data_IF_082398391025
#
_entry.id   IF_082398391025
#
_cell.length_a   1.000
_cell.length_b   1.000
_cell.length_c   1.000
_cell.angle_alpha   90.00
_cell.angle_beta   90.00
_cell.angle_gamma   90.00
#
_symmetry.space_group_name_H-M   'P 1'
#
loop_
_entity.id
_entity.type
_entity.pdbx_description
1 polymer ?
#
# COMPACT_ATOMS: atom_id res chain seq x y z
N UNK A 1 -3.59 -17.47 3.36
CA UNK A 1 -3.25 -18.71 3.40
C UNK A 1 -3.79 -19.73 4.12
N UNK A 2 -3.59 -21.29 3.64
CA UNK A 2 -4.79 -21.86 4.40
C UNK A 2 -4.08 -21.90 5.68
N UNK A 3 -4.26 -22.49 6.76
CA UNK A 3 -3.73 -22.71 8.71
C UNK A 3 -2.20 -23.72 8.31
N UNK A 4 -2.50 -24.69 7.28
CA UNK A 4 -1.41 -25.71 6.93
C UNK A 4 -0.28 -24.86 6.09
N UNK A 5 -0.28 -23.81 5.78
CA UNK A 5 0.72 -23.54 4.87
C UNK A 5 1.88 -22.86 5.16
N UNK A 6 2.34 -23.93 6.60
CA UNK A 6 3.87 -23.22 7.01
C UNK A 6 3.95 -21.82 7.10
N UNK A 7 5.28 -21.61 7.60
CA UNK A 7 5.62 -19.60 7.91
C UNK A 7 6.06 -19.64 6.53
N UNK A 8 5.62 -18.47 6.62
CA UNK A 8 6.55 -17.39 4.98
C UNK A 8 7.65 -17.60 4.99
N UNK A 9 8.63 -17.48 3.87
CA UNK A 9 10.17 -17.38 3.84
C UNK A 9 10.89 -15.91 4.46
N UNK A 10 11.75 -16.51 5.62
CA UNK A 10 12.13 -15.22 6.13
C UNK A 10 13.52 -14.20 5.43
N UNK A 11 13.91 -14.79 4.43
CA UNK A 11 14.95 -14.73 3.51
C UNK A 11 14.69 -14.82 1.49
N UNK A 12 15.26 -13.89 1.32
CA UNK A 12 14.69 -14.42 -0.32
C UNK A 12 16.52 -14.75 -0.70
N UNK A 13 16.19 -15.94 -1.90
CA UNK A 13 17.33 -16.77 -2.00
C UNK A 13 18.48 -15.99 -2.62
N UNK A 14 18.28 -14.83 -3.28
CA UNK A 14 19.28 -14.47 -4.30
C UNK A 14 19.58 -12.89 -2.95
N UNK A 15 18.49 -12.16 -2.28
CA UNK A 15 18.24 -10.80 -1.97
C UNK A 15 18.35 -10.86 -0.74
N UNK A 16 19.02 -12.06 0.21
CA UNK A 16 19.21 -11.93 1.38
C UNK A 16 18.21 -11.89 2.51
N UNK A 17 18.14 -11.75 3.41
CA UNK A 17 17.17 -11.20 4.72
C UNK A 17 16.54 -9.67 4.46
N UNK A 18 15.53 -9.67 4.17
CA UNK A 18 14.49 -8.10 3.75
C UNK A 18 14.79 -7.03 5.12
N UNK A 19 14.67 -6.02 4.80
CA UNK A 19 14.94 -4.72 5.40
C UNK A 19 13.79 -4.47 6.55
N UNK A 20 12.38 -4.73 5.55
CA UNK A 20 11.23 -4.96 6.47
C UNK A 20 10.68 -6.24 5.56
N UNK A 21 9.27 -6.49 6.52
CA UNK A 21 8.19 -7.05 5.67
C UNK A 21 6.92 -6.71 6.12
N UNK A 22 6.05 -7.00 5.27
CA UNK A 22 4.36 -6.36 5.45
C UNK A 22 3.63 -7.47 5.56
N UNK A 23 2.66 -8.12 6.33
CA UNK A 23 1.93 -9.33 6.38
C UNK A 23 0.21 -8.42 5.61
N UNK A 24 0.31 -8.87 4.72
CA UNK A 24 -1.34 -8.97 4.36
C UNK A 24 -1.93 -9.86 5.15
N UNK A 25 -3.42 -9.39 5.48
CA UNK A 25 -4.48 -9.83 5.88
C UNK A 25 -5.92 -10.15 5.85
N UNK A 26 -6.43 -10.99 5.59
CA UNK A 26 -7.68 -10.54 5.61
C UNK A 26 -8.90 -9.83 6.53
N UNK A 27 -10.10 -9.80 6.43
CA UNK A 27 -10.89 -9.37 7.48
C UNK A 27 -11.25 -10.33 8.10
N UNK A 28 -10.56 -11.47 8.46
CA UNK A 28 -10.66 -12.10 9.46
C UNK A 28 -9.38 -12.58 10.13
N UNK A 29 -8.32 -12.11 9.65
CA UNK A 29 -7.10 -11.68 10.06
C UNK A 29 -6.18 -13.45 9.58
N UNK A 30 -6.38 -13.93 8.52
CA UNK A 30 -5.90 -14.84 7.83
C UNK A 30 -4.93 -14.24 7.09
N UNK A 31 -3.54 -14.85 6.60
CA UNK A 31 -2.01 -13.97 5.97
C UNK A 31 -2.92 -14.51 4.40
N UNK A 32 -3.02 -13.43 3.65
CA UNK A 32 -3.21 -13.55 2.21
C UNK A 32 -1.74 -13.68 1.25
N UNK A 33 -0.92 -12.93 2.06
CA UNK A 33 0.20 -13.22 1.61
C UNK A 33 1.64 -11.60 2.01
N UNK A 34 2.30 -11.77 2.28
CA UNK A 34 3.56 -10.85 2.40
C UNK A 34 4.21 -10.50 1.62
N UNK A 35 4.57 -8.74 2.03
CA UNK A 35 4.91 -8.15 0.62
C UNK A 35 6.53 -7.47 1.87
N UNK A 36 7.75 -7.95 0.99
CA UNK A 36 9.34 -7.52 1.37
C UNK A 36 10.19 -6.40 0.66
N UNK A 37 10.73 -5.55 1.87
CA UNK A 37 11.20 -4.34 1.41
C UNK A 37 13.02 -5.03 1.27
N UNK A 38 13.59 -4.99 0.24
CA UNK A 38 15.54 -5.08 0.64
C UNK A 38 15.85 -3.70 0.03
N UNK A 39 16.98 -3.60 0.61
CA UNK A 39 17.48 -2.24 0.24
C UNK A 39 18.27 -2.94 -0.80
N UNK A 40 19.13 -1.97 -2.38
CA UNK A 40 19.71 -2.04 -3.03
C UNK A 40 21.13 -2.18 -2.66
N UNK A 41 21.97 -2.67 -3.84
CA UNK A 41 23.59 -1.75 -3.52
C UNK A 41 23.61 -0.54 -3.74
N UNK A 42 22.58 -0.14 -4.40
CA UNK A 42 22.96 1.54 -4.59
C UNK A 42 22.18 2.72 -3.78
N UNK A 43 21.82 1.90 -2.86
CA UNK A 43 20.88 2.57 -1.88
C UNK A 43 19.45 2.70 -2.00
N UNK A 44 18.72 2.04 -3.13
CA UNK A 44 17.46 2.37 -3.61
C UNK A 44 16.59 1.03 -2.85
N UNK A 45 15.20 0.94 -3.00
CA UNK A 45 14.55 0.05 -2.23
C UNK A 45 13.98 -0.85 -3.40
N UNK A 46 13.93 -2.61 -3.51
CA UNK A 46 13.56 -3.41 -3.89
C UNK A 46 12.05 -4.17 -3.17
N UNK A 47 10.68 -4.03 -3.92
CA UNK A 47 9.97 -4.86 -3.19
C UNK A 47 9.13 -6.09 -4.02
N UNK A 48 9.30 -6.99 -3.20
CA UNK A 48 9.21 -8.52 -3.53
C UNK A 48 7.80 -8.41 -2.49
N UNK A 49 6.82 -9.14 -3.40
CA UNK A 49 5.36 -9.82 -2.72
C UNK A 49 6.17 -10.98 -2.87
N UNK A 50 5.47 -11.82 -1.73
CA UNK A 50 5.23 -13.18 -1.96
C UNK A 50 3.81 -14.31 -1.35
N UNK A 51 3.04 -15.01 -2.44
CA UNK A 51 2.00 -15.08 -1.80
C UNK A 51 2.51 -17.00 -1.67
N UNK A 52 1.35 -17.69 -0.92
CA UNK A 52 0.64 -18.97 -0.62
C UNK A 52 0.38 -19.17 -2.16
N UNK A 53 0.53 -19.89 -3.04
CA UNK A 53 0.01 -20.89 -4.40
C UNK A 53 0.02 -22.18 -4.42
N UNK A 54 -0.86 -22.54 -5.20
CA UNK A 54 -0.91 -23.84 -5.95
C UNK A 54 -0.13 -24.34 -7.55
N UNK A 55 0.66 -25.00 -7.55
CA UNK A 55 1.17 -25.00 -8.53
C UNK A 55 0.06 -25.65 -9.68
N UNK A 56 0.20 -25.24 -11.06
CA UNK A 56 -1.34 -25.43 -11.71
C UNK A 56 -1.10 -27.12 -12.48
N UNK A 57 0.28 -27.49 -12.56
CA UNK A 57 0.67 -29.20 -13.49
C UNK A 57 0.47 -30.02 -12.18
N UNK A 58 1.43 -29.48 -11.07
CA UNK A 58 1.83 -30.59 -10.07
C UNK A 58 1.01 -30.31 -8.89
N UNK A 59 -0.40 -29.54 -8.59
CA UNK A 59 -0.92 -29.75 -7.35
C UNK A 59 -0.35 -28.99 -6.06
N UNK A 60 1.48 -28.78 -6.57
CA UNK A 60 2.13 -28.61 -5.40
C UNK A 60 1.84 -27.17 -4.71
N UNK A 61 1.32 -26.92 -3.20
CA UNK A 61 0.85 -25.51 -2.95
C UNK A 61 2.46 -24.96 -1.83
N UNK A 62 2.80 -24.11 -1.90
CA UNK A 62 4.40 -23.53 -1.79
C UNK A 62 4.08 -21.72 -1.35
N UNK A 63 4.66 -21.40 -0.59
CA UNK A 63 5.42 -19.58 -0.99
C UNK A 63 6.25 -19.49 -2.40
N UNK A 64 5.60 -19.08 -2.99
CA UNK A 64 5.81 -18.14 -4.16
C UNK A 64 6.17 -16.66 -4.21
N UNK A 65 7.48 -15.99 -4.68
CA UNK A 65 7.67 -14.66 -5.50
C UNK A 65 6.80 -14.74 -5.86
N UNK A 66 5.73 -14.18 -5.94
CA UNK A 66 4.98 -13.36 -6.24
C UNK A 66 3.92 -12.40 -6.39
N UNK A 67 3.38 -11.35 -7.20
CA UNK A 67 2.53 -10.53 -6.93
C UNK A 67 0.92 -10.80 -6.38
N UNK A 68 0.19 -10.47 -5.53
CA UNK A 68 -1.07 -10.83 -5.57
C UNK A 68 -1.63 -10.76 -6.38
N UNK A 69 -2.66 -11.82 -6.70
CA UNK A 69 -3.17 -11.92 -7.91
C UNK A 69 -4.61 -11.09 -7.99
N UNK A 70 -4.78 -10.81 -9.07
CA UNK A 70 -5.91 -9.36 -9.03
C UNK A 70 -7.65 -10.16 -9.01
N UNK A 71 -8.41 -9.11 -8.27
CA UNK A 71 -8.18 -7.69 -7.38
C UNK A 71 -7.31 -8.24 -5.67
N UNK A 72 -6.24 -7.25 -6.20
CA UNK A 72 -5.30 -6.98 -5.11
C UNK A 72 -5.36 -6.72 -3.71
N UNK A 73 -5.75 -7.19 -2.45
CA UNK A 73 -6.30 -6.75 -1.44
C UNK A 73 -5.67 -5.39 -0.95
N UNK A 74 -5.88 -5.06 0.00
CA UNK A 74 -5.54 -3.56 0.59
C UNK A 74 -4.83 -4.55 1.58
N UNK A 75 -3.47 -3.28 2.31
CA UNK A 75 -2.95 -3.72 3.34
C UNK A 75 -3.98 -3.13 4.42
N UNK A 76 -3.99 -3.91 5.27
CA UNK A 76 -4.75 -3.09 6.76
C UNK A 76 -6.17 -3.84 6.87
N UNK A 77 -6.77 -4.76 5.86
CA UNK A 77 -8.43 -4.82 5.71
C UNK A 77 -8.39 -5.76 7.44
N UNK A 78 -7.80 -6.50 7.87
CA UNK A 78 -7.90 -6.90 9.70
C UNK A 78 -8.34 -5.64 10.24
N UNK A 79 -7.77 -4.69 10.08
CA UNK A 79 -8.00 -3.20 11.17
C UNK A 79 -8.89 -2.74 10.47
N UNK A 80 -9.24 -2.65 9.37
CA UNK A 80 -10.55 -1.73 8.29
C UNK A 80 -11.28 -2.64 9.05
N UNK A 81 -11.70 -3.88 9.22
CA UNK A 81 -12.88 -4.40 9.69
C UNK A 81 -12.92 -4.53 10.91
N UNK A 82 -12.04 -4.68 12.52
CA UNK A 82 -11.77 -4.27 13.63
C UNK A 82 -12.59 -2.88 14.01
N UNK A 83 -12.58 -1.86 13.01
CA UNK A 83 -12.80 -0.86 13.19
C UNK A 83 -13.58 -0.23 12.03
N UNK A 84 -15.12 -0.51 12.08
CA UNK A 84 -16.17 -0.12 10.86
C UNK A 84 -16.38 1.12 11.34
N UNK A 85 -16.45 1.63 12.48
CA UNK A 85 -17.13 3.25 12.70
C UNK A 85 -15.83 3.77 12.56
N UNK A 86 -14.40 3.71 12.77
CA UNK A 86 -13.49 4.80 12.35
C UNK A 86 -13.52 5.40 10.57
N UNK A 87 -12.88 6.36 10.43
CA UNK A 87 -12.65 7.25 9.48
C UNK A 87 -11.26 6.40 8.78
N UNK A 88 -11.00 6.15 7.76
CA UNK A 88 -9.92 5.72 6.63
C UNK A 88 -8.97 6.86 6.69
N UNK A 89 -7.79 6.48 6.53
CA UNK A 89 -6.64 7.18 6.25
C UNK A 89 -5.76 6.40 5.28
N UNK A 90 -5.61 6.54 4.09
CA UNK A 90 -5.60 5.99 2.94
C UNK A 90 -3.74 6.86 2.45
N UNK A 91 -2.99 6.51 2.50
CA UNK A 91 -2.01 6.45 2.32
C UNK A 91 -0.82 5.31 1.27
N UNK A 92 0.20 5.75 0.65
CA UNK A 92 0.95 5.30 0.07
C UNK A 92 2.19 4.59 0.94
N UNK A 93 1.97 3.10 0.23
CA UNK A 93 3.39 2.15 1.37
C UNK A 93 2.32 1.97 2.45
N UNK A 94 3.26 0.41 2.87
CA UNK A 94 2.69 -0.02 3.68
C UNK A 94 3.59 0.56 5.07
N UNK A 95 5.00 0.70 4.99
CA UNK A 95 5.59 2.09 6.15
C UNK A 95 4.88 3.14 6.49
N UNK A 96 4.23 4.03 5.60
CA UNK A 96 3.09 4.55 5.90
C UNK A 96 2.16 4.74 6.47
N UNK A 97 1.29 3.03 6.36
CA UNK A 97 0.10 2.86 6.77
C UNK A 97 0.68 2.68 8.28
N UNK A 98 1.60 2.14 8.67
CA UNK A 98 2.24 1.48 10.30
C UNK A 98 2.41 2.30 10.52
N UNK A 99 3.17 3.74 10.44
CA UNK A 99 3.23 4.73 11.17
C UNK A 99 2.05 5.81 11.65
N UNK A 100 0.84 5.50 10.33
CA UNK A 100 -0.35 6.07 10.56
C UNK A 100 -0.97 5.36 11.50
N UNK A 101 -1.17 4.48 11.83
CA UNK A 101 -1.63 3.12 12.75
C UNK A 101 -1.51 3.63 13.62
N UNK A 102 0.16 3.86 14.36
CA UNK A 102 0.79 4.12 15.41
C UNK A 102 0.57 5.32 15.87
N UNK A 103 0.97 6.14 15.33
CA UNK A 103 0.19 7.78 15.81
C UNK A 103 -1.17 8.36 15.79
N UNK A 104 -2.11 7.87 14.76
CA UNK A 104 -3.17 8.06 15.19
C UNK A 104 -4.24 7.12 15.51
N UNK A 105 -3.64 6.19 16.20
CA UNK A 105 -4.34 4.57 16.99
C UNK A 105 -5.68 5.97 17.42
N UNK A 106 -6.84 4.54 17.01
CA UNK A 106 -8.09 5.12 17.83
C UNK A 106 -8.74 6.74 17.21
N UNK A 107 -8.18 7.29 16.11
CA UNK A 107 -8.53 8.12 15.47
C UNK A 107 -8.92 7.74 13.96
N UNK A 108 -7.79 7.74 13.22
CA UNK A 108 -8.27 6.82 12.00
C UNK A 108 -7.88 5.03 11.90
N UNK A 109 -8.14 4.86 10.92
CA UNK A 109 -7.58 3.37 10.05
C UNK A 109 -6.87 3.41 9.12
N UNK A 110 -5.73 2.95 9.32
CA UNK A 110 -4.44 3.51 8.08
C UNK A 110 -4.30 2.16 7.25
N UNK A 111 -4.64 2.58 6.23
CA UNK A 111 -4.62 1.37 4.90
C UNK A 111 -3.81 1.79 3.62
N UNK A 112 -3.40 0.98 2.89
CA UNK A 112 -2.33 0.76 1.76
C UNK A 112 -2.35 -0.16 0.92
N UNK A 113 -2.48 0.01 -0.43
CA UNK A 113 -2.39 -0.73 -1.74
C UNK A 113 -0.98 -1.50 -2.33
N UNK A 114 -0.92 -2.51 -3.07
CA UNK A 114 0.35 -3.13 -3.21
C UNK A 114 0.85 -2.89 -5.17
N UNK A 115 1.93 -2.37 -4.60
CA UNK A 115 2.48 -2.01 -6.55
C UNK A 115 2.25 -0.57 -6.92
N UNK A 116 2.32 -0.05 -5.78
CA UNK A 116 2.26 1.53 -5.93
C UNK A 116 0.88 2.36 -6.70
N UNK A 117 1.01 3.31 -7.57
CA UNK A 117 0.61 4.12 -8.74
C UNK A 117 0.13 3.24 -9.74
N UNK A 118 0.99 2.60 -9.86
CA UNK A 118 1.22 1.58 -11.38
C UNK A 118 -0.20 0.47 -11.30
N UNK A 119 -0.88 -0.07 -9.74
CA UNK A 119 -1.68 -1.08 -9.92
C UNK A 119 -2.67 -0.86 -9.62
N UNK A 120 -3.13 0.60 -9.35
CA UNK A 120 -4.98 0.92 -8.67
C UNK A 120 -5.73 0.67 -9.45
N UNK A 121 -5.44 0.24 -10.76
CA UNK A 121 -6.57 -0.64 -11.38
C UNK A 121 -6.66 -2.05 -10.87
N UNK A 122 -6.15 -2.72 -10.68
CA UNK A 122 -5.65 -4.12 -10.16
C UNK A 122 -6.11 -4.62 -8.96
N UNK A 123 -6.58 -3.59 -7.85
CA UNK A 123 -6.80 -3.57 -6.46
C UNK A 123 -8.43 -3.30 -6.58
N UNK A 124 -8.46 -4.60 -4.93
CA UNK A 124 -10.05 -4.59 -4.62
C UNK A 124 -10.48 -2.95 -3.32
N UNK A 125 -10.97 -2.42 -4.30
CA UNK A 125 -11.51 -1.19 -3.58
C UNK A 125 -12.52 -0.91 -2.57
N UNK A 126 -13.36 -2.35 -3.26
CA UNK A 126 -14.70 -2.20 -2.27
C UNK A 126 -14.72 -1.75 -0.88
N UNK A 127 -13.79 -2.15 -0.06
CA UNK A 127 -14.18 -2.35 1.58
C UNK A 127 -13.94 -1.19 1.79
N UNK A 128 -13.68 0.36 1.36
CA UNK A 128 -13.24 1.34 1.27
C UNK A 128 -14.78 2.06 0.72
N UNK A 129 -15.96 1.40 -0.08
CA UNK A 129 -17.01 2.09 -0.17
C UNK A 129 -17.80 2.18 0.72
N UNK A 130 -18.45 3.45 0.89
CA UNK A 130 -19.26 3.93 1.75
C UNK A 130 -18.32 4.09 3.58
N UNK A 131 -17.50 4.31 3.51
CA UNK A 131 -16.30 4.59 4.10
C UNK A 131 -16.19 6.29 4.30
N UNK A 132 -16.26 6.90 5.28
CA UNK A 132 -15.41 8.39 5.35
C UNK A 132 -13.79 8.07 4.76
N UNK A 133 -12.89 8.32 3.61
CA UNK A 133 -11.92 8.49 3.47
C UNK A 133 -11.14 9.47 3.74
N UNK A 134 -10.21 9.87 4.52
CA UNK A 134 -9.08 10.77 3.96
C UNK A 134 -7.89 10.32 3.36
N UNK A 135 -7.33 10.91 2.44
CA UNK A 135 -6.27 10.47 1.63
C UNK A 135 -5.43 11.76 1.59
N UNK A 136 -4.27 10.93 1.79
CA UNK A 136 -2.77 11.52 2.20
C UNK A 136 -1.68 10.73 1.21
N UNK A 137 -1.73 11.82 0.17
CA UNK A 137 -0.39 11.59 -0.49
C UNK A 137 0.81 11.44 -0.10
N UNK A 138 2.20 11.47 -0.90
CA UNK A 138 3.07 11.89 -0.56
C UNK A 138 3.46 13.13 -1.73
N UNK A 139 4.13 13.77 -0.26
CA UNK A 139 4.93 14.69 -0.83
C UNK A 139 5.72 14.79 -2.27
N UNK A 140 5.59 14.83 -3.67
CA UNK A 140 6.05 14.45 -5.02
C UNK A 140 6.73 16.03 -5.07
N UNK A 141 7.85 16.24 -5.59
CA UNK A 141 8.47 17.02 -5.78
C UNK A 141 9.10 16.72 -7.72
N UNK A 142 8.80 16.16 -8.18
CA UNK A 142 8.68 15.92 -9.79
C UNK A 142 8.65 17.18 -10.37
N UNK A 143 10.06 17.32 -11.69
CA UNK A 143 9.81 18.62 -12.46
C UNK A 143 9.56 18.12 -13.90
N UNK A 144 9.21 18.94 -14.47
CA UNK A 144 8.88 19.30 -15.95
C UNK A 144 10.43 19.31 -16.97
N UNK A 145 9.85 18.57 -18.35
CA UNK A 145 11.59 19.09 -18.96
C UNK A 145 12.18 20.10 -19.27
N UNK A 146 11.75 21.27 -18.70
CA UNK A 146 12.54 22.78 -18.16
C UNK A 146 12.90 23.17 -16.86
N UNK A 147 12.51 21.93 -15.92
CA UNK A 147 12.97 22.16 -14.56
C UNK A 147 12.57 22.87 -13.87
N UNK A 148 10.90 22.93 -14.20
CA UNK A 148 9.51 23.57 -12.96
C UNK A 148 8.52 22.65 -12.44
N UNK A 149 8.77 22.73 -11.19
CA UNK A 149 8.09 21.78 -10.70
C UNK A 149 6.75 21.33 -11.14
N UNK A 150 6.20 20.11 -11.38
CA UNK A 150 4.99 19.88 -12.25
C UNK A 150 3.88 20.18 -11.01
N UNK A 151 2.23 20.98 -11.67
CA UNK A 151 1.32 21.28 -10.27
C UNK A 151 1.23 20.17 -9.65
N UNK A 152 0.66 20.67 -8.36
CA UNK A 152 0.34 19.51 -7.16
C UNK A 152 -0.76 18.30 -7.96
N UNK A 153 -2.05 18.76 -8.94
CA UNK A 153 -2.65 17.67 -9.21
C UNK A 153 -1.88 17.01 -10.61
N UNK A 154 -0.62 17.13 -10.80
CA UNK A 154 0.10 16.60 -11.92
C UNK A 154 1.14 15.60 -11.18
N UNK A 155 1.32 15.52 -9.63
CA UNK A 155 2.17 14.84 -8.51
C UNK A 155 2.16 13.47 -8.84
N UNK A 156 2.86 12.35 -8.89
CA UNK A 156 2.57 11.07 -9.06
C UNK A 156 1.70 10.53 -8.11
N UNK A 157 1.94 11.11 -6.35
CA UNK A 157 1.00 10.85 -5.53
C UNK A 157 -0.23 10.81 -5.45
N UNK A 158 -0.38 12.81 -5.70
CA UNK A 158 -1.43 12.91 -6.46
C UNK A 158 -2.78 12.92 -6.84
N UNK A 159 -2.09 12.21 -8.18
CA UNK A 159 -2.63 11.95 -9.21
C UNK A 159 -3.21 10.33 -9.01
N UNK A 160 -1.97 9.13 -7.90
CA UNK A 160 -3.06 7.96 -7.69
C UNK A 160 -4.42 8.86 -6.66
N UNK A 161 -4.33 9.30 -5.52
CA UNK A 161 -5.21 9.44 -4.57
C UNK A 161 -6.64 9.85 -5.58
N UNK A 162 -6.72 11.02 -6.31
CA UNK A 162 -7.11 11.33 -7.63
C UNK A 162 -7.75 10.28 -8.23
N UNK A 163 -7.14 9.71 -9.08
CA UNK A 163 -7.56 8.07 -9.56
C UNK A 163 -8.43 7.52 -8.64
N UNK A 164 -7.74 7.08 -7.45
CA UNK A 164 -8.89 5.88 -6.23
C UNK A 164 -10.05 6.70 -6.19
N UNK A 165 -10.11 7.95 -5.39
CA UNK A 165 -11.39 8.89 -5.36
C UNK A 165 -12.39 8.30 -6.58
N UNK A 166 -11.91 8.64 -8.01
CA UNK A 166 -12.78 8.20 -9.20
C UNK A 166 -12.90 7.19 -9.52
N UNK A 167 -12.25 5.95 -8.39
CA UNK A 167 -12.85 4.68 -8.57
C UNK A 167 -13.94 4.01 -7.22
N UNK A 168 -13.51 5.17 -6.40
CA UNK A 168 -14.74 4.33 -5.42
C UNK A 168 -16.09 5.73 -5.71
N UNK A 169 -16.06 6.47 -6.48
CA UNK A 169 -17.30 6.96 -7.11
C UNK A 169 -18.56 7.87 -5.48
N UNK A 170 -17.70 7.96 -4.31
CA UNK A 170 -18.08 8.95 -3.46
C UNK A 170 -17.52 10.00 -3.08
N UNK A 171 -17.58 11.27 -4.10
CA UNK A 171 -16.93 12.44 -3.71
C UNK A 171 -17.15 13.32 -2.31
N UNK A 172 -18.45 12.94 -2.15
CA UNK A 172 -18.34 13.68 -0.29
C UNK A 172 -17.84 12.90 0.90
N UNK A 173 -17.70 11.64 0.42
CA UNK A 173 -16.95 10.98 1.55
C UNK A 173 -15.73 10.37 1.38
N UNK A 174 -14.84 10.92 0.34
CA UNK A 174 -13.37 11.12 0.14
C UNK A 174 -12.91 12.22 0.07
N UNK A 175 -11.69 12.58 1.08
CA UNK A 175 -11.43 13.99 1.44
C UNK A 175 -9.77 13.99 1.15
N UNK A 176 -9.40 14.77 0.37
CA UNK A 176 -7.63 14.99 -0.16
C UNK A 176 -7.21 15.58 1.26
N UNK A 177 -6.47 15.28 1.57
CA UNK A 177 -5.40 15.84 2.62
C UNK A 177 -4.43 16.89 1.90
N UNK A 178 -4.49 18.56 2.46
CA UNK A 178 -3.97 19.37 2.12
C UNK A 178 -2.26 18.85 2.62
N UNK A 179 -1.44 18.59 1.38
CA UNK A 179 0.03 18.66 1.81
C UNK A 179 0.56 19.57 1.32
N UNK A 180 1.97 19.90 2.09
CA UNK A 180 3.10 21.03 1.30
C UNK A 180 3.50 20.51 -0.31
N UNK A 181 3.25 21.96 -0.69
CA UNK A 181 3.43 22.39 -2.11
C UNK A 181 4.80 21.49 -2.41
N UNK A 182 4.79 20.94 -4.22
CA UNK A 182 6.37 20.73 -4.61
C UNK A 182 7.45 21.48 -4.56
N UNK A 183 7.89 20.76 -3.47
CA UNK A 183 9.45 21.53 -3.22
C UNK A 183 9.79 22.33 -2.24
N UNK A 184 8.55 22.34 -1.22
CA UNK A 184 8.70 22.63 0.20
C UNK A 184 8.95 21.69 1.73
N UNK A 185 9.29 20.25 0.73
CA UNK A 185 9.38 19.11 1.29
C UNK A 185 10.26 18.56 0.48
N UNK A 186 11.22 17.74 0.94
CA UNK A 186 11.82 16.45 0.33
C UNK A 186 11.28 15.42 -0.90
N UNK A 187 11.79 15.42 -2.05
CA UNK A 187 11.01 14.45 -2.72
C UNK A 187 10.35 13.19 -1.97
N UNK A 188 8.96 13.02 -1.94
CA UNK A 188 8.25 11.56 -1.32
C UNK A 188 8.61 11.66 0.34
N UNK A 189 8.41 13.23 0.45
CA UNK A 189 7.78 13.14 1.95
C UNK A 189 6.55 12.47 2.52
N UNK A 190 6.64 11.81 3.51
CA UNK A 190 5.19 11.59 3.65
C UNK A 190 5.05 11.12 5.69
N UNK A 191 3.76 10.82 5.87
CA UNK A 191 3.37 10.63 7.38
C UNK A 191 4.04 10.08 8.31
N UNK A 192 5.42 9.05 7.91
CA UNK A 192 6.29 8.65 8.38
C UNK A 192 7.49 9.19 8.40
N UNK A 193 7.72 9.84 8.23
CA UNK A 193 8.78 11.29 8.24
C UNK A 193 8.45 12.56 9.02
#
# INVERSE_FOLDING_TARGET
>A
APDDAGPYPVAHVVRGTPERFYVYRDAHGKILGVTYRFITSDGGKEILPCCFAEHAESGKREWRWMGFPAPRPLYGLDKLHAHPDLPVLLVEGEKCANAANLFLHGRYVAVTWPGGSKAIDKVDWSPLKGRKVFAWADCDAKRDKQDKFLPESEQPGMKAMIKIKSLLGNAEDFQLIDIPLPGDKPDGWDIAD
#
